data_IF_828209814262
#
_entry.id   IF_828209814262
#
_cell.length_a   1.000
_cell.length_b   1.000
_cell.length_c   1.000
_cell.angle_alpha   90.00
_cell.angle_beta   90.00
_cell.angle_gamma   90.00
#
_symmetry.space_group_name_H-M   'P 1'
#
loop_
_entity.id
_entity.type
_entity.pdbx_description
1 polymer ?
#
# COMPACT_ATOMS: atom_id res chain seq x y z
N UNK A 1 8.25 47.82 -12.15
CA UNK A 1 8.85 47.23 -11.15
C UNK A 1 8.37 46.81 -9.81
N UNK A 2 7.99 45.62 -10.03
CA UNK A 2 9.37 44.43 -9.61
C UNK A 2 9.44 42.98 -10.78
N UNK A 3 10.57 43.13 -11.08
CA UNK A 3 10.89 41.02 -11.57
C UNK A 3 11.22 40.35 -10.58
N UNK A 4 9.89 39.32 -10.01
CA UNK A 4 10.68 38.50 -8.96
C UNK A 4 11.56 37.68 -9.86
N UNK A 5 12.64 38.01 -9.28
CA UNK A 5 13.83 37.19 -9.74
C UNK A 5 13.59 35.87 -9.86
N UNK A 6 14.03 34.83 -10.51
CA UNK A 6 13.94 33.42 -10.31
C UNK A 6 14.19 32.92 -8.96
N UNK A 7 13.49 32.21 -8.37
CA UNK A 7 13.58 31.93 -7.03
C UNK A 7 14.33 30.44 -7.88
N UNK A 8 15.46 30.36 -7.43
CA UNK A 8 16.48 29.40 -7.76
C UNK A 8 15.83 28.18 -7.05
N UNK A 9 15.16 27.44 -8.37
CA UNK A 9 14.18 26.02 -8.00
C UNK A 9 15.85 25.39 -7.37
N UNK A 10 15.75 25.03 -5.89
CA UNK A 10 17.02 24.40 -6.14
C UNK A 10 17.33 22.98 -6.67
N UNK A 11 18.26 22.74 -6.72
CA UNK A 11 18.01 21.42 -7.63
C UNK A 11 18.59 20.44 -6.68
N UNK A 12 17.79 20.54 -5.34
CA UNK A 12 16.99 19.59 -4.75
C UNK A 12 16.61 17.65 -5.98
N UNK A 13 16.78 16.91 -5.45
CA UNK A 13 16.65 15.66 -6.10
C UNK A 13 15.07 15.57 -6.27
N UNK A 14 14.76 15.81 -7.29
CA UNK A 14 13.33 15.67 -7.75
C UNK A 14 12.71 14.24 -7.51
N UNK A 15 12.11 13.73 -6.53
CA UNK A 15 11.37 12.76 -6.63
C UNK A 15 10.50 11.94 -7.26
N UNK A 16 10.34 12.87 -8.27
CA UNK A 16 8.99 12.29 -9.53
C UNK A 16 9.54 11.20 -9.82
N UNK A 17 10.67 10.66 -10.00
CA UNK A 17 11.10 9.48 -10.50
C UNK A 17 11.07 8.16 -9.68
N UNK A 18 10.49 8.74 -8.37
CA UNK A 18 9.99 7.61 -7.15
C UNK A 18 8.84 7.80 -7.03
N UNK A 19 8.23 8.53 -7.24
CA UNK A 19 6.75 8.66 -7.21
C UNK A 19 6.04 7.97 -7.53
N UNK A 20 6.37 7.11 -8.52
CA UNK A 20 5.44 5.67 -8.74
C UNK A 20 5.72 4.90 -8.07
N UNK A 21 6.96 4.45 -6.60
CA UNK A 21 6.89 3.48 -6.21
C UNK A 21 6.42 3.94 -4.57
N UNK A 22 6.31 5.10 -4.77
CA UNK A 22 5.44 5.59 -3.11
C UNK A 22 3.89 6.25 -3.41
N UNK A 23 3.15 6.16 -5.14
CA UNK A 23 2.29 5.86 -5.29
C UNK A 23 1.48 4.93 -4.08
N UNK A 24 0.17 5.20 -3.57
CA UNK A 24 -0.97 3.96 -3.31
C UNK A 24 -1.47 3.71 -4.68
N UNK A 25 -2.28 2.44 -4.62
CA UNK A 25 -2.80 2.46 -5.39
C UNK A 25 -4.25 2.33 -4.75
N UNK A 26 -5.26 2.30 -5.81
CA UNK A 26 -6.67 3.14 -5.56
C UNK A 26 -7.38 2.00 -5.03
N UNK A 27 -8.44 2.51 -3.91
CA UNK A 27 -8.92 1.76 -2.92
C UNK A 27 -10.17 0.63 -3.89
N UNK A 28 -10.17 0.44 -5.01
CA UNK A 28 -10.66 -0.77 -5.81
C UNK A 28 -9.48 -1.56 -6.26
N UNK A 29 -8.33 -1.43 -6.41
CA UNK A 29 -7.48 -2.41 -6.80
C UNK A 29 -7.17 -2.90 -5.19
N UNK A 30 -6.71 -1.92 -3.72
CA UNK A 30 -6.36 -2.37 -2.85
C UNK A 30 -7.29 -3.36 -2.31
N UNK A 31 -8.97 -3.25 -2.76
CA UNK A 31 -9.30 -4.78 -2.35
C UNK A 31 -9.86 -5.94 -3.19
N UNK A 32 -8.92 -5.70 -4.23
CA UNK A 32 -8.07 -7.24 -4.62
C UNK A 32 -7.16 -7.69 -4.02
N UNK A 33 -6.54 -6.96 -3.00
CA UNK A 33 -4.88 -7.72 -2.57
C UNK A 33 -5.47 -8.83 -1.21
N UNK A 34 -5.18 -9.63 -1.22
CA UNK A 34 -5.53 -11.26 -0.60
C UNK A 34 -5.11 -10.71 1.19
N UNK A 35 -3.68 -10.34 0.76
CA UNK A 35 -3.62 -9.74 1.81
C UNK A 35 -4.01 -8.27 2.65
N UNK A 36 -4.39 -7.77 2.14
CA UNK A 36 -5.06 -6.35 2.60
C UNK A 36 -6.78 -6.77 3.19
N UNK A 37 -7.41 -7.61 2.51
CA UNK A 37 -8.32 -8.39 2.97
C UNK A 37 -8.62 -9.30 4.31
N UNK A 38 -6.89 -10.04 4.41
CA UNK A 38 -6.72 -10.97 5.12
C UNK A 38 -6.20 -10.32 6.78
N UNK A 39 -5.79 -8.91 6.61
CA UNK A 39 -5.53 -7.70 8.01
C UNK A 39 -6.66 -7.46 8.00
N UNK A 40 -7.78 -7.00 6.98
CA UNK A 40 -8.83 -6.27 8.10
C UNK A 40 -9.60 -7.73 8.53
N UNK A 41 -9.96 -9.28 8.22
CA UNK A 41 -10.10 -9.83 8.85
C UNK A 41 -9.84 -10.32 10.25
N UNK A 42 -8.42 -10.17 10.36
CA UNK A 42 -7.60 -10.13 11.39
C UNK A 42 -7.93 -9.08 12.68
N UNK A 43 -7.97 -7.69 11.98
CA UNK A 43 -8.52 -6.95 12.76
C UNK A 43 -9.70 -6.74 13.31
N UNK A 44 -10.39 -7.47 12.32
CA UNK A 44 -12.18 -7.90 12.99
C UNK A 44 -11.92 -9.01 13.94
N UNK A 45 -10.76 -9.35 14.20
CA UNK A 45 -11.60 -11.12 15.08
C UNK A 45 -11.79 -12.36 14.50
N UNK A 46 -12.13 -12.21 13.39
CA UNK A 46 -12.66 -13.06 12.43
C UNK A 46 -11.92 -14.82 11.78
N UNK A 47 -10.64 -14.31 12.41
CA UNK A 47 -9.96 -15.27 12.01
C UNK A 47 -9.58 -16.08 13.81
N UNK A 48 -10.77 -17.02 13.95
CA UNK A 48 -10.68 -17.36 15.02
C UNK A 48 -9.65 -18.90 15.09
N UNK A 49 -9.06 -19.33 14.26
CA UNK A 49 -8.41 -20.93 14.27
C UNK A 49 -7.21 -20.45 13.13
N UNK A 50 -7.31 -19.24 12.69
CA UNK A 50 -5.19 -18.81 11.81
C UNK A 50 -4.43 -18.49 12.99
N UNK A 51 -3.87 -18.99 13.77
CA UNK A 51 -3.03 -18.52 14.26
C UNK A 51 -1.88 -17.64 13.50
N UNK A 52 -1.89 -17.19 11.96
CA UNK A 52 -1.19 -16.44 11.37
C UNK A 52 -0.91 -15.14 12.21
N UNK A 53 -0.04 -15.49 13.24
CA UNK A 53 0.74 -14.44 13.89
C UNK A 53 1.59 -13.52 12.60
N UNK A 54 2.11 -14.54 11.59
CA UNK A 54 2.18 -13.35 10.73
C UNK A 54 1.78 -13.71 9.40
N UNK A 55 1.46 -12.30 9.05
CA UNK A 55 0.76 -12.27 7.20
C UNK A 55 1.94 -12.69 5.86
N UNK A 56 1.28 -14.00 5.09
CA UNK A 56 2.25 -14.14 4.09
C UNK A 56 2.67 -13.04 3.33
N UNK A 57 3.89 -13.22 2.59
CA UNK A 57 4.62 -12.18 2.14
C UNK A 57 4.20 -12.26 0.48
N UNK A 58 3.28 -13.55 -0.10
CA UNK A 58 2.50 -13.70 -1.21
C UNK A 58 1.64 -13.71 -1.43
N UNK A 59 0.82 -13.13 -2.05
CA UNK A 59 -0.73 -13.52 -2.13
C UNK A 59 -1.14 -15.12 -2.77
N UNK A 60 0.22 -15.65 -3.22
CA UNK A 60 -0.04 -16.94 -3.65
C UNK A 60 -0.19 -17.75 -2.69
N UNK A 61 0.71 -17.58 -1.39
CA UNK A 61 0.68 -18.34 -0.05
C UNK A 61 -0.62 -17.89 0.51
N UNK A 62 -1.67 -17.14 0.46
CA UNK A 62 -2.92 -17.30 0.82
C UNK A 62 -3.78 -18.00 0.44
N UNK A 63 -4.57 -19.17 1.19
CA UNK A 63 -5.78 -19.85 0.55
C UNK A 63 -7.11 -18.53 0.32
N UNK A 64 -7.72 -18.85 -0.72
CA UNK A 64 -8.97 -18.70 -1.12
C UNK A 64 -10.26 -19.04 -0.08
N UNK A 65 -9.67 -20.27 0.40
CA UNK A 65 -10.75 -21.01 1.83
C UNK A 65 -10.79 -19.61 2.49
N UNK A 66 -9.93 -18.76 3.03
CA UNK A 66 -9.85 -17.58 4.09
C UNK A 66 -10.70 -16.83 4.12
N UNK A 67 -11.36 -16.75 2.55
CA UNK A 67 -12.26 -15.44 2.39
C UNK A 67 -14.15 -15.92 1.74
N UNK A 68 -14.13 -17.46 2.01
CA UNK A 68 -15.79 -18.09 1.74
C UNK A 68 -16.59 -17.63 2.72
#
# INVERSE_FOLDING_TARGET
>A
YMRYKGQDISNYFRLEQLQDEFNFVSEEEMKKSKRFQLLQLRNAGQLDVFILQQIPLYDSEIPDLVFQ
#
